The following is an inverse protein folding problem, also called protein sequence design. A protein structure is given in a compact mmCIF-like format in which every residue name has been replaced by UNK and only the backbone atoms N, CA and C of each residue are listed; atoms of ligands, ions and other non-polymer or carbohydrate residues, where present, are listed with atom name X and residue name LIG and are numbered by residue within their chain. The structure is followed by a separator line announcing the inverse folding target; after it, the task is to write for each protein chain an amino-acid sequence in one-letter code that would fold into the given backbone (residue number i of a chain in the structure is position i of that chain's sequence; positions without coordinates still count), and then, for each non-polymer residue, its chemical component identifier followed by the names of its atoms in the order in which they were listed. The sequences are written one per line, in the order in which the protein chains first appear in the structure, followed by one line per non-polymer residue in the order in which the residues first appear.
data_IF_916531698651
#
_entry.id   IF_916531698651
#
_cell.length_a   1.000
_cell.length_b   1.000
_cell.length_c   1.000
_cell.angle_alpha   90.00
_cell.angle_beta   90.00
_cell.angle_gamma   90.00
#
_symmetry.space_group_name_H-M   'P 1'
#
loop_
_entity.id
_entity.type
_entity.pdbx_description
1 polymer ?
#
# COMPACT_ATOMS: atom_id res chain seq x y z
N UNK A 1 -2.39 -6.44 -9.73
CA UNK A 1 -1.16 -5.97 -10.75
C UNK A 1 -0.26 -7.10 -11.54
N UNK A 2 0.52 -7.20 -10.21
CA UNK A 2 1.53 -9.09 -9.92
C UNK A 2 1.28 -9.71 -10.94
N UNK A 3 0.01 -10.53 -11.12
CA UNK A 3 -0.58 -11.61 -11.51
C UNK A 3 -0.93 -10.91 -13.35
N UNK A 4 -1.09 -9.87 -13.62
CA UNK A 4 -1.03 -9.53 -14.77
C UNK A 4 0.06 -9.30 -15.61
N UNK A 5 1.43 -9.12 -14.84
CA UNK A 5 2.86 -8.92 -15.09
C UNK A 5 2.89 -10.38 -15.14
N UNK A 6 3.25 -11.41 -14.72
CA UNK A 6 3.89 -12.60 -14.52
C UNK A 6 3.08 -13.75 -15.49
N UNK A 7 1.81 -13.39 -16.02
CA UNK A 7 0.78 -14.18 -16.79
C UNK A 7 0.71 -13.48 -17.86
N UNK A 8 1.48 -12.56 -18.04
CA UNK A 8 1.52 -11.80 -19.37
C UNK A 8 0.43 -11.31 -19.72
N UNK A 9 -0.76 -11.04 -19.42
CA UNK A 9 -2.10 -10.51 -19.85
C UNK A 9 -2.10 -10.12 -20.94
N UNK A 10 -1.26 -8.71 -21.06
CA UNK A 10 -1.23 -7.43 -21.76
C UNK A 10 -0.25 -7.83 -23.09
N UNK A 11 0.22 -8.77 -23.35
CA UNK A 11 1.10 -8.89 -24.16
C UNK A 11 0.31 -9.26 -25.87
N UNK A 12 -1.11 -9.28 -25.69
CA UNK A 12 -1.67 -9.84 -26.85
C UNK A 12 -3.07 -8.99 -26.62
N UNK A 13 -3.54 -8.70 -27.66
CA UNK A 13 -4.66 -7.85 -27.33
C UNK A 13 -5.65 -6.83 -26.40
N UNK A 14 -4.22 -6.15 -26.17
CA UNK A 14 -3.77 -5.10 -25.49
C UNK A 14 -5.46 -4.31 -25.54
N UNK A 15 -5.85 -3.51 -27.10
CA UNK A 15 -6.77 -2.56 -26.56
C UNK A 15 -8.29 -2.84 -26.42
N UNK A 16 -8.80 -4.32 -26.63
CA UNK A 16 -9.32 -5.35 -26.17
C UNK A 16 -9.89 -5.76 -24.40
N UNK A 17 -8.23 -6.23 -23.92
CA UNK A 17 -8.40 -6.23 -22.53
C UNK A 17 -8.53 -5.21 -21.45
N UNK A 18 -8.12 -4.37 -21.80
CA UNK A 18 -7.97 -2.67 -21.73
C UNK A 18 -9.62 -2.07 -21.23
N UNK A 19 -10.22 -2.50 -22.41
CA UNK A 19 -11.94 -1.95 -22.49
C UNK A 19 -12.38 -3.06 -21.54
N UNK A 20 -12.21 -3.70 -21.22
CA UNK A 20 -12.81 -4.99 -20.92
C UNK A 20 -12.57 -4.60 -18.98
N UNK A 21 -11.25 -4.35 -19.09
CA UNK A 21 -10.70 -4.27 -17.62
C UNK A 21 -11.90 -3.01 -17.36
N UNK A 22 -11.73 -1.26 -17.79
CA UNK A 22 -12.19 -0.78 -17.57
C UNK A 22 -13.58 -0.66 -17.31
N UNK A 23 -14.59 -1.64 -18.18
CA UNK A 23 -15.89 -1.49 -17.99
C UNK A 23 -16.03 -2.74 -16.40
N UNK A 24 -15.09 -2.94 -16.30
CA UNK A 24 -14.98 -4.19 -14.89
C UNK A 24 -14.87 -3.31 -13.71
N UNK A 25 -14.07 -2.18 -13.72
CA UNK A 25 -13.31 -1.16 -12.93
C UNK A 25 -14.80 0.14 -12.51
N UNK A 26 -15.99 0.15 -14.05
CA UNK A 26 -16.46 1.22 -14.57
C UNK A 26 -17.43 0.27 -13.40
N UNK A 27 -18.25 -0.86 -13.45
CA UNK A 27 -19.25 -1.77 -13.31
C UNK A 27 -19.71 -2.30 -12.21
N UNK A 28 -18.56 -2.61 -11.62
CA UNK A 28 -18.38 -4.42 -10.51
C UNK A 28 -18.24 -3.56 -9.16
N UNK A 29 -18.70 -3.78 -7.99
CA UNK A 29 -18.49 -3.63 -6.92
C UNK A 29 -17.07 -4.20 -6.39
N UNK A 30 -16.60 -5.35 -6.61
CA UNK A 30 -15.51 -5.61 -6.67
C UNK A 30 -14.50 -5.94 -7.76
N UNK A 31 -13.82 -4.96 -8.60
CA UNK A 31 -13.55 -4.95 -9.94
C UNK A 31 -11.78 -5.74 -9.46
N UNK A 32 -11.08 -5.82 -8.81
CA UNK A 32 -10.35 -6.63 -8.56
C UNK A 32 -9.98 -8.33 -8.08
N UNK A 33 -11.21 -8.86 -7.59
CA UNK A 33 -11.56 -9.82 -7.73
C UNK A 33 -11.78 -10.25 -9.17
N UNK A 34 -12.64 -9.68 -9.76
CA UNK A 34 -13.37 -10.32 -11.42
C UNK A 34 -12.06 -10.07 -12.25
N UNK A 35 -11.26 -9.39 -12.08
CA UNK A 35 -10.07 -8.93 -12.84
C UNK A 35 -9.18 -10.35 -12.68
N UNK A 36 -8.80 -10.47 -11.52
CA UNK A 36 -7.86 -11.62 -10.96
C UNK A 36 -8.71 -12.55 -11.80
N UNK A 37 -9.96 -13.23 -11.28
CA UNK A 37 -10.58 -14.33 -11.61
C UNK A 37 -10.68 -14.13 -13.22
N UNK A 38 -10.71 -13.46 -14.46
CA UNK A 38 -10.45 -13.13 -15.82
C UNK A 38 -9.13 -13.79 -16.18
N UNK A 39 -7.66 -13.53 -15.35
CA UNK A 39 -6.73 -13.90 -15.47
C UNK A 39 -6.75 -14.82 -14.86
N UNK A 40 -6.88 -16.04 -13.87
CA UNK A 40 -7.49 -17.48 -13.41
C UNK A 40 -7.72 -18.44 -14.61
N UNK A 41 -9.22 -17.96 -15.20
CA UNK A 41 -9.66 -18.21 -16.35
C UNK A 41 -8.77 -18.31 -17.83
N UNK A 42 -7.40 -17.92 -18.22
CA UNK A 42 -6.64 -17.41 -18.58
C UNK A 42 -5.55 -18.35 -18.68
N UNK A 43 -4.97 -18.57 -17.56
CA UNK A 43 -4.17 -19.08 -17.28
C UNK A 43 -4.16 -19.46 -15.62
N UNK A 44 -3.22 -20.38 -15.00
CA UNK A 44 -3.39 -20.61 -13.93
C UNK A 44 -2.84 -20.10 -13.02
N UNK A 45 -2.98 -18.88 -11.94
CA UNK A 45 -2.44 -18.33 -11.15
C UNK A 45 -1.25 -18.69 -9.97
N UNK A 46 -1.21 -19.63 -9.46
CA UNK A 46 -0.19 -20.45 -8.77
C UNK A 46 0.93 -20.52 -9.39
N UNK A 47 2.05 -19.97 -8.85
CA UNK A 47 3.76 -19.89 -9.36
C UNK A 47 4.62 -21.74 -9.27
N UNK A 48 4.41 -22.10 -10.28
CA UNK A 48 5.13 -23.15 -10.10
C UNK A 48 6.73 -23.08 -10.01
N UNK A 49 7.63 -24.05 -9.10
CA UNK A 49 8.68 -23.77 -9.11
C UNK A 49 9.28 -23.83 -10.91
N UNK A 50 9.06 -24.88 -11.36
CA UNK A 50 9.62 -24.89 -12.45
C UNK A 50 9.58 -23.69 -13.41
N UNK A 51 8.78 -22.78 -12.91
CA UNK A 51 8.74 -21.14 -13.75
C UNK A 51 9.97 -20.44 -13.74
N UNK A 52 10.51 -20.88 -12.54
CA UNK A 52 11.85 -20.08 -12.23
C UNK A 52 13.25 -20.56 -13.20
N UNK A 53 13.06 -22.13 -13.74
CA UNK A 53 14.07 -22.64 -14.21
C UNK A 53 14.70 -21.56 -15.70
N UNK A 54 15.86 -21.44 -15.43
CA UNK A 54 16.97 -20.74 -16.57
C UNK A 54 16.62 -19.16 -16.95
N UNK A 55 15.24 -19.01 -15.94
CA UNK A 55 14.88 -17.70 -15.96
C UNK A 55 16.05 -16.51 -15.27
N UNK A 56 16.02 -15.58 -16.74
CA UNK A 56 17.34 -13.97 -16.23
C UNK A 56 16.19 -13.15 -16.00
N UNK A 57 16.53 -11.97 -15.43
CA UNK A 57 16.72 -10.35 -14.81
C UNK A 57 15.44 -9.70 -15.80
N UNK A 58 15.19 -9.86 -16.64
CA UNK A 58 14.40 -9.35 -17.64
C UNK A 58 12.68 -10.04 -17.54
N UNK A 59 12.24 -11.40 -17.12
CA UNK A 59 11.41 -11.94 -16.47
C UNK A 59 10.04 -11.30 -15.28
N UNK A 60 9.25 -11.34 -15.11
CA UNK A 60 8.46 -10.26 -14.07
C UNK A 60 8.56 -11.11 -12.85
N UNK A 61 8.95 -12.31 -12.26
CA UNK A 61 9.44 -12.91 -11.16
C UNK A 61 10.32 -12.19 -10.73
N UNK A 62 11.24 -11.70 -11.21
CA UNK A 62 12.17 -10.98 -11.01
C UNK A 62 12.15 -9.41 -10.21
N UNK A 63 11.00 -9.23 -10.84
CA UNK A 63 10.15 -7.61 -9.93
C UNK A 63 9.82 -8.14 -8.41
N UNK A 64 8.91 -9.51 -9.08
CA UNK A 64 8.02 -10.05 -7.62
C UNK A 64 8.82 -10.33 -6.47
N UNK A 65 10.14 -10.83 -6.77
CA UNK A 65 10.83 -11.55 -6.04
C UNK A 65 11.41 -10.30 -4.94
N UNK A 66 12.37 -9.06 -6.24
CA UNK A 66 12.41 -7.89 -5.36
C UNK A 66 11.66 -7.29 -4.48
N UNK A 67 10.30 -7.34 -4.99
CA UNK A 67 9.34 -6.91 -4.11
C UNK A 67 9.26 -7.53 -2.57
N UNK A 68 8.75 -8.84 -3.00
CA UNK A 68 8.66 -9.62 -1.86
C UNK A 68 10.33 -9.61 -1.11
N UNK A 69 11.37 -9.63 -1.42
CA UNK A 69 12.53 -9.20 -0.13
C UNK A 69 12.32 -8.04 0.79
N UNK A 70 11.24 -6.80 0.04
CA UNK A 70 11.73 -5.58 0.44
C UNK A 70 10.28 -5.55 1.29
N UNK A 71 9.17 -6.29 1.05
CA UNK A 71 8.14 -6.37 2.25
C UNK A 71 8.73 -7.27 3.09
N UNK A 72 9.65 -7.94 3.32
CA UNK A 72 9.82 -9.10 4.82
C UNK A 72 11.09 -8.32 4.84
N UNK A 73 11.57 -7.34 4.68
CA UNK A 73 12.34 -5.99 5.63
C UNK A 73 13.89 -6.88 5.29
N UNK A 74 13.94 -7.55 4.40
CA UNK A 74 15.22 -8.68 4.00
C UNK A 74 16.70 -7.61 4.08
N UNK A 75 17.72 -7.97 4.46
CA UNK A 75 19.19 -7.08 4.73
C UNK A 75 20.05 -7.45 3.81
N UNK A 76 20.74 -6.71 3.11
CA UNK A 76 21.91 -6.43 2.71
C UNK A 76 22.89 -7.55 3.14
N UNK A 77 23.41 -8.55 3.08
CA UNK A 77 23.96 -9.42 3.34
C UNK A 77 25.53 -9.14 3.43
N UNK A 78 25.72 -7.83 2.60
CA UNK A 78 27.36 -7.28 2.98
C UNK A 78 27.41 -6.47 4.10
N UNK A 79 26.48 -5.71 3.99
CA UNK A 79 26.01 -4.57 5.20
C UNK A 79 25.26 -4.34 6.40
N UNK A 80 24.31 -5.81 6.47
CA UNK A 80 23.02 -5.72 7.42
C UNK A 80 22.26 -4.67 6.97
N UNK A 81 22.45 -3.57 6.16
CA UNK A 81 21.40 -2.80 6.10
C UNK A 81 20.07 -3.00 5.20
N UNK A 82 18.72 -2.59 5.33
CA UNK A 82 17.78 -3.12 5.00
C UNK A 82 17.41 -2.36 3.68
N UNK A 83 16.81 -3.22 2.97
CA UNK A 83 16.47 -2.76 1.69
C UNK A 83 15.51 -1.44 0.88
N UNK A 84 14.96 -1.13 2.70
CA UNK A 84 14.02 -0.35 2.23
C UNK A 84 14.81 1.32 2.63
N UNK A 85 15.65 1.16 2.71
CA UNK A 85 16.40 2.79 3.11
C UNK A 85 16.88 3.27 1.73
N UNK A 86 16.76 4.19 1.08
CA UNK A 86 16.95 5.65 0.51
C UNK A 86 18.57 5.00 0.91
N UNK A 87 19.81 4.52 -0.09
CA UNK A 87 21.20 4.35 0.62
C UNK A 87 21.55 5.60 -0.91
N UNK A 88 22.41 6.54 -0.22
CA UNK A 88 23.32 7.44 -1.46
C UNK A 88 24.05 6.78 -2.67
N UNK A 89 24.49 7.22 -3.43
CA UNK A 89 24.76 6.79 -4.81
C UNK A 89 26.23 5.39 -4.22
N UNK A 90 26.86 5.76 -3.28
CA UNK A 90 28.29 4.56 -3.44
C UNK A 90 27.62 3.43 -2.09
N UNK A 91 26.11 2.85 -1.77
CA UNK A 91 25.67 2.20 -1.19
C UNK A 91 24.32 1.48 -2.28
N UNK A 92 23.95 1.66 -3.85
CA UNK A 92 23.82 1.12 -4.38
C UNK A 92 23.44 0.02 -4.49
N UNK A 93 22.21 -0.77 -4.31
CA UNK A 93 22.06 -2.26 -3.44
C UNK A 93 21.99 -2.86 -5.20
N UNK A 94 23.20 -3.95 -5.34
CA UNK A 94 23.05 -4.93 -6.64
C UNK A 94 22.91 -6.11 -6.41
N UNK A 95 21.93 -6.96 -7.46
CA UNK A 95 21.57 -7.74 -7.33
C UNK A 95 22.51 -8.83 -8.39
N UNK A 96 23.56 -9.50 -6.95
CA UNK A 96 24.79 -10.53 -7.76
C UNK A 96 24.20 -11.95 -7.51
N UNK A 97 25.07 -12.78 -8.13
CA UNK A 97 25.22 -14.37 -7.94
C UNK A 97 25.74 -14.86 -6.65
N UNK A 98 24.72 -15.43 -6.33
CA UNK A 98 24.96 -16.62 -5.07
C UNK A 98 26.71 -17.24 -5.47
N UNK A 99 26.49 -17.86 -6.46
CA UNK A 99 27.46 -18.86 -6.85
C UNK A 99 28.25 -17.95 -8.22
N UNK A 100 29.30 -17.41 -8.09
CA UNK A 100 29.73 -16.56 -9.01
C UNK A 100 29.86 -16.81 -10.54
N UNK A 101 29.60 -16.20 -11.57
CA UNK A 101 29.19 -16.71 -12.74
C UNK A 101 30.89 -17.06 -13.45
N UNK A 102 32.23 -16.65 -12.91
CA UNK A 102 32.85 -17.04 -13.55
C UNK A 102 33.71 -18.26 -12.96
N UNK A 103 33.30 -18.58 -11.75
CA UNK A 103 33.29 -19.77 -11.10
C UNK A 103 32.92 -21.00 -11.90
N UNK A 104 30.81 -20.63 -11.84
CA UNK A 104 29.92 -21.83 -13.01
C UNK A 104 30.82 -21.77 -14.45
N UNK A 105 30.78 -20.58 -14.93
CA UNK A 105 31.64 -20.74 -16.19
C UNK A 105 32.67 -21.64 -16.35
N UNK A 106 33.67 -21.81 -15.59
CA UNK A 106 34.77 -22.34 -15.28
C UNK A 106 34.93 -24.17 -15.13
N UNK A 107 33.83 -24.49 -14.55
CA UNK A 107 32.76 -25.27 -14.30
C UNK A 107 31.85 -26.05 -15.11
N UNK A 108 31.93 -25.89 -16.52
CA UNK A 108 30.91 -25.97 -18.03
C UNK A 108 29.63 -25.54 -17.67
N UNK A 109 29.18 -24.42 -17.04
CA UNK A 109 28.25 -23.69 -16.99
C UNK A 109 28.53 -22.42 -18.13
N UNK A 110 29.36 -22.47 -18.57
CA UNK A 110 29.97 -21.61 -19.90
C UNK A 110 28.90 -21.22 -20.93
N UNK A 111 28.80 -20.45 -22.02
CA UNK A 111 27.87 -20.29 -23.38
C UNK A 111 27.83 -21.14 -23.76
N UNK A 112 28.55 -22.27 -24.15
CA UNK A 112 29.40 -23.31 -24.84
C UNK A 112 27.48 -24.20 -24.25
N UNK A 113 27.52 -24.41 -23.35
CA UNK A 113 25.82 -25.51 -22.87
C UNK A 113 25.30 -23.81 -22.88
N UNK A 114 24.25 -23.65 -23.68
CA UNK A 114 22.94 -23.52 -23.50
C UNK A 114 22.18 -22.73 -22.21
N UNK A 115 22.23 -24.55 -21.71
CA UNK A 115 21.23 -24.69 -20.68
C UNK A 115 21.78 -24.55 -19.55
N UNK A 116 23.08 -25.01 -19.37
CA UNK A 116 23.58 -24.51 -17.99
C UNK A 116 24.04 -23.50 -17.83
N UNK A 117 24.32 -22.34 -18.54
CA UNK A 117 24.18 -20.96 -19.02
C UNK A 117 23.22 -20.13 -18.49
N UNK A 118 22.03 -21.12 -18.73
CA UNK A 118 20.54 -20.66 -17.97
C UNK A 118 20.74 -20.38 -16.77
N UNK A 119 21.10 -22.14 -16.25
CA UNK A 119 21.44 -21.95 -14.49
C UNK A 119 21.94 -20.96 -14.05
N UNK A 120 23.03 -21.01 -15.00
CA UNK A 120 24.07 -19.85 -13.99
C UNK A 120 23.43 -18.64 -14.02
N UNK A 121 22.94 -17.98 -14.79
CA UNK A 121 22.73 -16.52 -14.90
C UNK A 121 20.83 -16.89 -14.32
N UNK A 122 20.51 -17.61 -13.38
CA UNK A 122 19.17 -17.62 -13.06
C UNK A 122 19.11 -16.48 -11.97
N UNK A 123 17.73 -16.33 -11.80
CA UNK A 123 16.84 -15.43 -11.05
C UNK A 123 17.25 -15.25 -9.31
N UNK A 124 17.12 -17.26 -9.04
CA UNK A 124 17.13 -17.72 -7.89
C UNK A 124 18.54 -18.23 -7.72
N UNK A 125 19.63 -17.73 -8.63
CA UNK A 125 21.23 -17.86 -8.17
C UNK A 125 21.50 -16.33 -7.94
N UNK A 126 20.54 -15.54 -7.35
CA UNK A 126 21.17 -14.25 -6.82
C UNK A 126 20.54 -13.85 -5.72
N UNK A 127 21.41 -12.56 -4.74
CA UNK A 127 20.73 -12.12 -3.73
C UNK A 127 21.22 -10.62 -3.82
N UNK A 128 21.20 -9.78 -2.84
CA UNK A 128 21.03 -8.95 -2.18
C UNK A 128 21.96 -8.16 -1.73
N UNK A 129 23.12 -7.47 -2.36
CA UNK A 129 24.73 -6.83 -2.33
C UNK A 129 24.64 -5.51 -1.92
N UNK A 130 26.42 -4.93 -1.64
CA UNK A 130 26.64 -3.92 -2.28
C UNK A 130 27.56 -3.96 -3.13
N UNK A 131 27.55 -2.96 -4.21
CA UNK A 131 28.31 -2.89 -5.15
C UNK A 131 29.54 -3.10 -4.46
N UNK A 132 30.17 -2.71 -3.05
CA UNK A 132 32.12 -2.86 -2.64
C UNK A 132 32.27 -4.56 -2.72
N UNK A 133 31.16 -5.41 -2.38
CA UNK A 133 31.75 -6.59 -1.72
C UNK A 133 31.56 -7.48 -3.48
N UNK A 134 30.74 -6.87 -4.48
CA UNK A 134 31.07 -7.96 -5.77
C UNK A 134 32.46 -7.67 -6.02
N UNK A 135 33.68 -7.22 -5.47
CA UNK A 135 34.55 -6.87 -5.93
C UNK A 135 35.76 -8.46 -5.79
N UNK A 136 35.59 -8.80 -4.43
CA UNK A 136 35.98 -9.94 -3.57
C UNK A 136 35.88 -11.55 -4.08
N UNK A 137 34.98 -11.62 -4.61
CA UNK A 137 34.56 -13.63 -4.71
C UNK A 137 34.95 -14.16 -5.48
N UNK A 138 35.66 -15.38 -5.13
CA UNK A 138 36.29 -16.27 -5.53
C UNK A 138 35.43 -17.98 -5.49
N UNK A 139 35.86 -19.07 -6.22
CA UNK A 139 35.52 -20.10 -6.40
C UNK A 139 34.87 -20.81 -4.49
N UNK A 140 35.18 -20.67 -3.83
CA UNK A 140 35.32 -21.26 -2.34
C UNK A 140 34.40 -20.42 -1.75
N UNK A 141 33.58 -19.68 -2.79
CA UNK A 141 32.98 -18.26 -1.61
C UNK A 141 31.30 -19.01 -1.31
N UNK A 142 30.42 -19.31 -2.11
CA UNK A 142 29.02 -19.49 -1.77
C UNK A 142 28.94 -20.00 -0.48
N UNK A 143 29.92 -21.07 -0.10
CA UNK A 143 29.83 -22.00 1.26
C UNK A 143 30.43 -20.87 1.69
N UNK A 144 31.70 -20.24 1.77
CA UNK A 144 32.36 -19.39 2.95
C UNK A 144 31.37 -18.18 3.36
N UNK A 145 30.94 -17.80 2.14
CA UNK A 145 30.06 -16.09 2.19
C UNK A 145 28.61 -16.57 3.01
N UNK A 146 28.18 -17.59 2.54
CA UNK A 146 26.62 -17.95 3.20
C UNK A 146 26.99 -18.36 4.59
N UNK A 147 27.56 -18.99 4.91
CA UNK A 147 28.35 -19.45 6.32
C UNK A 147 28.88 -18.30 7.37
N UNK A 148 29.41 -16.90 6.50
CA UNK A 148 29.85 -15.63 7.10
C UNK A 148 28.35 -14.69 7.45
N UNK A 149 27.51 -14.79 6.50
CA UNK A 149 26.51 -14.11 6.04
C UNK A 149 25.76 -14.97 7.67
N UNK A 150 25.36 -15.90 7.81
CA UNK A 150 24.77 -16.81 9.45
C UNK A 150 24.94 -16.35 9.68
N UNK A 151 26.86 -16.37 10.41
CA UNK A 151 27.09 -15.70 11.60
C UNK A 151 26.88 -14.30 12.06
N UNK A 152 27.15 -13.53 11.11
CA UNK A 152 27.46 -12.15 11.26
C UNK A 152 26.09 -11.79 11.22
N UNK A 153 24.91 -12.03 10.50
CA UNK A 153 23.00 -11.32 10.43
C UNK A 153 21.96 -12.97 10.53
N UNK A 154 22.16 -13.43 11.49
CA UNK A 154 21.11 -14.32 11.99
C UNK A 154 19.78 -14.48 11.24
N UNK A 155 19.31 -15.09 11.06
CA UNK A 155 18.10 -15.18 10.24
C UNK A 155 17.78 -14.34 8.75
N UNK A 156 18.66 -14.03 8.21
CA UNK A 156 19.24 -13.03 7.00
C UNK A 156 18.61 -13.91 5.77
N UNK A 157 19.36 -15.23 5.90
CA UNK A 157 19.18 -16.38 4.53
C UNK A 157 17.73 -16.45 4.57
N UNK A 158 17.05 -16.68 5.54
CA UNK A 158 15.12 -16.98 5.65
C UNK A 158 14.47 -15.71 4.88
N UNK A 159 15.12 -14.67 5.08
CA UNK A 159 14.87 -13.36 4.44
C UNK A 159 14.45 -13.33 2.89
N UNK A 160 15.71 -13.88 2.18
CA UNK A 160 16.07 -14.11 0.96
C UNK A 160 15.77 -15.60 0.34
N UNK A 161 15.15 -16.06 0.62
CA UNK A 161 14.50 -17.83 0.56
C UNK A 161 16.15 -17.94 0.23
N UNK A 162 16.85 -18.43 1.14
CA UNK A 162 17.98 -19.28 0.87
C UNK A 162 17.77 -20.61 1.31
N UNK A 163 18.21 -21.77 0.97
CA UNK A 163 18.27 -22.54 1.36
C UNK A 163 19.40 -23.26 2.87
N UNK A 164 19.03 -23.06 3.89
CA UNK A 164 19.78 -22.94 5.36
C UNK A 164 19.78 -24.84 5.44
N UNK A 165 20.96 -25.14 4.08
CA UNK A 165 21.41 -26.41 4.30
C UNK A 165 22.94 -25.77 4.03
N UNK A 166 24.52 -26.35 4.53
CA UNK A 166 25.42 -26.25 4.32
C UNK A 166 25.76 -26.77 3.37
N UNK A 167 25.03 -28.15 2.60
CA UNK A 167 25.23 -29.52 1.83
C UNK A 167 25.12 -28.53 0.65
N UNK A 168 24.33 -27.70 0.53
CA UNK A 168 23.75 -27.20 -0.56
C UNK A 168 24.66 -25.83 -1.28
N UNK A 169 25.00 -25.58 -0.10
CA UNK A 169 26.10 -24.22 -0.47
C UNK A 169 27.42 -24.71 -1.44
N UNK A 170 27.71 -26.02 -1.66
CA UNK A 170 28.67 -26.66 -2.61
C UNK A 170 28.73 -26.49 -3.99
N UNK A 171 29.19 -26.03 -4.62
CA UNK A 171 29.88 -26.11 -5.63
C UNK A 171 29.24 -27.18 -6.87
N UNK A 172 29.34 -28.93 -6.02
CA UNK A 172 28.88 -29.87 -7.25
C UNK A 172 27.52 -30.05 -6.62
N UNK A 173 26.32 -29.33 -5.67
CA UNK A 173 24.91 -29.24 -5.27
C UNK A 173 24.25 -27.95 -5.83
N UNK A 174 25.06 -27.23 -6.69
CA UNK A 174 24.39 -26.07 -7.97
C UNK A 174 23.46 -26.17 -7.87
N UNK A 175 23.12 -27.31 -8.52
CA UNK A 175 21.78 -27.47 -9.52
C UNK A 175 20.46 -27.65 -8.15
N UNK A 176 20.73 -28.56 -7.22
CA UNK A 176 20.40 -29.12 -6.15
C UNK A 176 19.72 -27.82 -4.78
N UNK A 177 21.07 -26.75 -4.86
CA UNK A 177 20.34 -25.31 -4.29
C UNK A 177 19.51 -24.91 -5.40
N UNK A 178 19.43 -24.65 -6.91
CA UNK A 178 18.51 -24.30 -7.64
C UNK A 178 17.06 -24.51 -7.05
N UNK A 179 17.45 -25.96 -7.17
CA UNK A 179 15.80 -26.55 -6.92
C UNK A 179 15.56 -26.53 -5.83
N UNK A 180 15.54 -26.60 -4.59
CA UNK A 180 15.46 -26.05 -3.56
C UNK A 180 15.29 -24.69 -3.16
N UNK A 181 15.92 -23.64 -3.48
CA UNK A 181 15.56 -22.46 -3.54
C UNK A 181 14.21 -21.82 -4.45
N UNK A 182 14.25 -22.50 -5.82
CA UNK A 182 12.78 -22.39 -6.92
C UNK A 182 11.85 -22.98 -5.85
N UNK A 183 11.81 -24.04 -4.89
CA UNK A 183 10.73 -24.61 -4.20
C UNK A 183 10.32 -23.53 -3.19
N UNK A 184 11.31 -23.14 -2.38
CA UNK A 184 10.69 -21.95 -1.04
C UNK A 184 10.48 -20.86 -2.12
N UNK A 185 10.86 -20.18 -2.91
CA UNK A 185 10.82 -18.97 -3.58
C UNK A 185 9.06 -19.34 -3.97
N UNK A 186 8.78 -20.10 -4.58
CA UNK A 186 7.23 -20.37 -5.44
C UNK A 186 6.04 -20.77 -3.98
N UNK A 187 6.54 -21.15 -2.91
CA UNK A 187 6.03 -21.19 -1.74
C UNK A 187 5.61 -20.07 -0.71
N UNK A 188 6.67 -19.22 -0.84
CA UNK A 188 6.38 -18.04 -0.15
C UNK A 188 6.10 -16.65 -0.99
N UNK A 189 6.41 -16.62 -2.72
CA UNK A 189 5.69 -15.72 -3.46
C UNK A 189 4.15 -16.59 -3.56
N UNK A 190 3.71 -17.32 -3.60
CA UNK A 190 2.72 -17.43 -3.99
C UNK A 190 1.45 -17.34 -2.18
N UNK A 191 2.47 -17.36 -1.28
CA UNK A 191 1.50 -16.91 0.27
C UNK A 191 2.05 -15.54 0.38
N UNK A 192 2.80 -14.93 -0.30
CA UNK A 192 2.62 -13.12 -0.25
C UNK A 192 1.42 -12.78 -1.37
N UNK A 193 1.30 -13.12 -2.35
CA UNK A 193 0.49 -13.02 -3.15
C UNK A 193 -0.93 -12.62 -2.75
N UNK A 194 -1.48 -14.16 -2.16
CA UNK A 194 -2.72 -14.55 -1.37
C UNK A 194 -2.99 -13.60 -0.45
N UNK A 195 -1.45 -13.28 0.60
CA UNK A 195 -1.92 -12.41 1.28
C UNK A 195 -1.86 -11.02 1.12
N UNK A 196 -1.64 -10.47 0.24
CA UNK A 196 -1.79 -8.93 -0.47
C UNK A 196 -3.19 -8.68 -0.85
N UNK A 197 -3.73 -9.83 -1.36
CA UNK A 197 -5.28 -10.00 -2.04
C UNK A 197 -6.08 -10.12 -0.62
N UNK A 198 -5.87 -10.31 0.75
CA UNK A 198 -6.37 -10.23 1.48
C UNK A 198 -6.24 -9.22 2.39
N UNK A 199 -6.74 -7.94 2.13
CA UNK A 199 -6.40 -6.80 2.28
C UNK A 199 -5.82 -7.08 3.93
N UNK A 200 -4.84 -6.84 4.66
CA UNK A 200 -4.47 -6.90 6.07
C UNK A 200 -4.51 -5.55 6.46
N UNK A 201 -4.60 -5.48 8.05
CA UNK A 201 -4.82 -4.18 8.31
C UNK A 201 -3.78 -3.80 9.22
N UNK A 202 -2.76 -4.05 8.98
CA UNK A 202 -1.30 -3.65 9.35
C UNK A 202 -1.13 -2.83 7.93
N UNK A 203 -1.27 -2.61 6.66
CA UNK A 203 -0.59 -1.85 6.01
C UNK A 203 -1.53 -0.59 6.08
N UNK A 204 -2.99 -0.36 6.50
CA UNK A 204 -3.83 0.78 6.51
C UNK A 204 -3.35 1.42 7.85
N UNK A 205 -2.39 0.63 8.73
CA UNK A 205 -2.23 1.09 10.05
C UNK A 205 -0.94 2.01 9.86
N UNK A 206 -0.19 1.60 9.00
CA UNK A 206 1.19 2.41 8.68
C UNK A 206 0.93 3.41 8.04
N UNK A 207 -0.24 3.59 6.74
CA UNK A 207 -0.07 4.51 6.26
C UNK A 207 -0.82 5.80 6.82
N UNK A 208 -2.03 5.43 7.62
CA UNK A 208 -2.39 6.37 8.90
C UNK A 208 -1.74 6.69 9.61
N UNK A 209 -0.82 6.07 10.16
CA UNK A 209 0.26 6.97 11.37
C UNK A 209 0.93 7.94 10.25
N UNK A 210 1.48 7.39 9.23
CA UNK A 210 2.29 8.29 8.58
C UNK A 210 1.16 9.57 7.84
N UNK A 211 0.02 9.76 7.81
CA UNK A 211 -0.38 10.68 7.37
C UNK A 211 -0.84 11.80 8.94
N UNK A 212 -0.74 10.48 9.99
CA UNK A 212 -1.04 11.63 11.52
C UNK A 212 -0.33 12.04 11.46
N UNK A 213 1.28 11.37 11.43
CA UNK A 213 2.15 11.88 11.46
C UNK A 213 3.02 13.15 10.70
N UNK A 214 2.26 13.29 9.69
CA UNK A 214 2.76 14.97 8.47
C UNK A 214 1.66 15.76 9.26
N UNK A 215 1.04 15.52 9.75
CA UNK A 215 -0.09 16.99 9.97
C UNK A 215 -1.22 17.49 9.20
N UNK A 216 -1.83 18.01 9.34
CA UNK A 216 -2.66 18.77 8.93
C UNK A 216 -2.53 19.54 7.51
N UNK A 217 -3.01 19.49 6.42
CA UNK A 217 -2.73 19.41 5.28
C UNK A 217 -3.69 19.52 4.03
N UNK A 218 -3.48 20.15 2.64
CA UNK A 218 -4.67 20.61 2.18
C UNK A 218 -5.64 19.48 1.81
N UNK A 219 -5.26 18.15 1.72
CA UNK A 219 -5.74 16.84 1.59
C UNK A 219 -6.07 16.51 3.38
N UNK A 220 -5.44 16.53 4.62
CA UNK A 220 -5.55 15.88 5.25
C UNK A 220 -6.34 17.06 6.66
N UNK A 221 -7.30 17.01 7.44
CA UNK A 221 -8.17 17.21 8.40
C UNK A 221 -7.93 16.23 9.85
N UNK A 222 -7.95 16.86 10.70
CA UNK A 222 -8.44 16.31 12.05
C UNK A 222 -9.01 16.78 12.91
N UNK A 223 -10.07 16.16 13.62
CA UNK A 223 -10.83 16.69 14.72
C UNK A 223 -10.69 16.04 15.79
N UNK A 224 -10.82 16.51 16.87
CA UNK A 224 -10.88 15.53 17.91
C UNK A 224 -12.33 14.98 18.54
N UNK A 225 -13.53 15.19 18.26
CA UNK A 225 -14.73 14.49 18.64
C UNK A 225 -15.35 15.49 17.19
N UNK A 226 -16.40 14.13 16.94
CA UNK A 226 -17.73 14.72 16.00
C UNK A 226 -18.91 15.90 16.48
N UNK A 227 -18.82 15.35 18.14
CA UNK A 227 -20.16 16.12 18.76
C UNK A 227 -19.98 16.62 19.52
N UNK A 228 -18.50 15.47 20.88
CA UNK A 228 -18.57 15.79 22.01
C UNK A 228 -17.55 16.71 22.72
N UNK A 229 -18.21 18.29 23.15
CA UNK A 229 -17.31 19.01 23.62
C UNK A 229 -16.35 18.35 24.63
N UNK A 230 -15.06 18.20 24.38
CA UNK A 230 -13.86 18.26 25.42
C UNK A 230 -13.72 18.93 26.97
N UNK A 231 -13.88 20.13 26.33
CA UNK A 231 -14.01 21.47 27.49
C UNK A 231 -15.28 21.87 28.08
N UNK A 232 -16.91 21.68 27.90
CA UNK A 232 -17.63 21.92 28.38
C UNK A 232 -17.94 20.23 28.73
N UNK A 233 -17.90 19.01 28.87
CA UNK A 233 -18.22 18.08 28.51
C UNK A 233 -19.52 17.71 28.41
N UNK A 234 -20.14 18.59 27.36
CA UNK A 234 -21.69 18.07 27.12
C UNK A 234 -21.49 17.79 25.48
N UNK A 235 -22.89 16.91 24.67
CA UNK A 235 -22.77 17.71 23.44
C UNK A 235 -23.26 18.69 22.94
N UNK A 236 -22.45 18.63 21.77
CA UNK A 236 -22.11 20.26 20.92
C UNK A 236 -22.48 19.97 19.73
N UNK A 237 -23.64 20.38 19.38
CA UNK A 237 -24.11 20.44 17.74
C UNK A 237 -23.45 21.13 16.88
N UNK A 238 -22.61 22.82 17.27
CA UNK A 238 -21.91 23.20 16.48
C UNK A 238 -20.74 22.40 15.75
N UNK A 239 -20.48 21.25 16.82
CA UNK A 239 -19.34 20.25 16.37
C UNK A 239 -19.89 19.69 14.74
N UNK A 240 -20.93 18.99 15.24
CA UNK A 240 -21.66 18.30 14.22
C UNK A 240 -21.52 18.97 12.61
N UNK A 241 -22.10 20.66 13.01
CA UNK A 241 -22.05 21.77 11.54
C UNK A 241 -20.29 21.78 11.35
N UNK A 242 -19.59 22.08 12.16
CA UNK A 242 -18.30 21.81 11.62
C UNK A 242 -17.55 20.53 10.77
N UNK A 243 -17.82 19.24 11.14
CA UNK A 243 -17.94 18.28 10.36
C UNK A 243 -18.36 18.56 9.13
N UNK A 244 -19.43 18.68 9.02
CA UNK A 244 -20.40 18.92 7.59
C UNK A 244 -19.66 20.00 6.87
N UNK A 245 -19.74 21.34 7.41
CA UNK A 245 -18.40 21.56 6.53
C UNK A 245 -17.31 21.66 5.92
N UNK A 246 -16.12 21.11 6.68
CA UNK A 246 -14.98 19.96 6.20
C UNK A 246 -15.63 19.16 5.47
N UNK A 247 -16.19 18.05 5.07
CA UNK A 247 -16.86 17.46 4.47
C UNK A 247 -17.58 18.51 2.75
N UNK A 248 -18.07 19.36 3.20
CA UNK A 248 -18.57 19.95 2.08
C UNK A 248 -16.87 21.22 1.13
N UNK A 249 -16.37 21.72 2.25
CA UNK A 249 -15.06 22.27 1.66
C UNK A 249 -14.42 21.28 0.70
N UNK A 250 -13.81 19.92 1.59
CA UNK A 250 -13.26 18.64 0.71
C UNK A 250 -13.87 18.53 -0.50
N UNK A 251 -14.95 18.25 -0.47
CA UNK A 251 -15.90 17.68 -1.77
C UNK A 251 -15.89 18.77 -2.81
N UNK A 252 -15.85 20.46 -2.66
CA UNK A 252 -15.76 21.20 -3.24
C UNK A 252 -14.89 21.66 -4.40
N UNK A 253 -13.57 20.97 -2.80
CA UNK A 253 -12.31 21.21 -4.14
C UNK A 253 -11.63 19.93 -4.85
N UNK A 254 -10.20 19.17 -4.17
CA UNK A 254 -9.93 18.21 -4.87
C UNK A 254 -10.33 16.93 -4.04
N UNK A 255 -11.20 17.12 -3.17
CA UNK A 255 -11.40 15.64 -2.05
C UNK A 255 -10.16 15.60 -0.45
N UNK A 256 -10.15 14.75 -0.10
CA UNK A 256 -9.36 14.66 0.85
C UNK A 256 -10.03 14.00 1.76
N UNK A 257 -9.46 13.81 2.83
CA UNK A 257 -9.11 12.54 4.11
C UNK A 257 -9.83 13.73 5.91
N UNK A 258 -10.76 13.26 6.50
CA UNK A 258 -11.14 13.41 7.57
C UNK A 258 -10.90 12.64 8.77
N UNK A 259 -10.17 13.01 9.65
CA UNK A 259 -10.06 12.05 10.53
C UNK A 259 -10.39 12.37 11.70
N UNK A 260 -10.87 11.92 12.52
CA UNK A 260 -11.76 12.05 14.21
C UNK A 260 -11.37 11.02 15.23
N UNK A 261 -10.75 11.86 16.13
CA UNK A 261 -10.43 10.75 17.75
C UNK A 261 -8.83 11.58 17.27
N UNK A 262 -8.12 12.23 16.92
CA UNK A 262 -7.06 13.09 16.82
C UNK A 262 -7.24 14.43 17.23
N UNK A 263 -6.31 15.09 18.27
CA UNK A 263 -5.98 16.05 18.37
C UNK A 263 -4.97 17.40 17.61
N UNK A 264 -5.48 18.54 17.72
CA UNK A 264 -4.40 18.85 16.97
C UNK A 264 -3.23 19.21 17.43
N UNK A 265 -2.55 18.37 18.47
CA UNK A 265 -1.02 18.33 18.64
C UNK A 265 -1.00 16.53 18.24
N UNK A 266 -1.82 16.24 17.74
CA UNK A 266 -1.34 14.76 16.40
C UNK A 266 -1.83 13.93 17.57
N UNK A 267 -2.07 14.08 18.83
CA UNK A 267 -2.35 12.63 19.76
C UNK A 267 -3.83 12.02 19.78
N UNK A 268 -3.51 10.83 19.89
CA UNK A 268 -4.52 9.77 19.18
C UNK A 268 -5.65 9.58 20.69
N UNK A 269 -6.69 10.26 20.62
CA UNK A 269 -7.71 10.27 21.93
C UNK A 269 -8.59 9.28 21.85
N UNK A 270 -9.33 8.85 20.41
CA UNK A 270 -10.45 7.94 20.08
C UNK A 270 -11.00 8.92 20.00
N UNK A 271 -12.72 7.67 19.52
CA UNK A 271 -13.90 7.68 19.59
C UNK A 271 -14.70 7.91 20.84
N UNK A 272 -14.33 7.68 22.01
CA UNK A 272 -14.78 6.66 23.58
C UNK A 272 -16.32 7.95 23.85
N UNK A 273 -15.47 8.83 24.04
CA UNK A 273 -16.74 10.14 24.01
C UNK A 273 -17.73 10.21 23.36
N UNK A 274 -17.68 10.18 21.92
CA UNK A 274 -18.60 10.33 21.18
C UNK A 274 -19.31 9.06 21.18
N UNK A 275 -19.14 7.93 21.15
CA UNK A 275 -20.15 6.74 21.29
C UNK A 275 -20.62 6.86 22.68
N UNK A 276 -20.26 7.61 24.16
CA UNK A 276 -21.18 7.51 24.61
C UNK A 276 -22.34 8.29 25.11
N UNK A 277 -22.21 9.13 24.13
CA UNK A 277 -22.89 10.61 23.48
C UNK A 277 -24.36 9.88 22.83
N UNK A 278 -24.25 8.53 22.34
CA UNK A 278 -25.36 7.83 21.49
C UNK A 278 -25.57 7.37 22.20
N UNK A 279 -26.93 6.87 21.37
CA UNK A 279 -28.08 5.65 22.40
C UNK A 279 -27.32 4.71 22.99
N UNK A 280 -27.03 3.62 22.24
CA UNK A 280 -26.05 2.18 22.54
C UNK A 280 -24.55 2.31 22.32
N UNK A 281 -24.09 3.77 22.13
CA UNK A 281 -22.52 4.02 21.73
C UNK A 281 -21.92 3.16 21.17
N UNK A 282 -22.22 2.05 20.26
CA UNK A 282 -21.62 1.95 19.38
C UNK A 282 -21.27 2.42 17.78
N UNK A 283 -20.01 2.14 17.82
CA UNK A 283 -19.26 2.39 15.99
C UNK A 283 -20.44 1.95 15.15
N UNK A 284 -20.96 1.10 15.02
CA UNK A 284 -22.64 1.58 14.33
C UNK A 284 -23.36 2.60 14.42
N UNK A 285 -23.50 3.01 15.60
CA UNK A 285 -24.61 4.28 15.69
C UNK A 285 -24.02 5.28 15.39
N UNK A 286 -22.50 5.23 15.49
CA UNK A 286 -21.71 6.67 15.40
C UNK A 286 -21.86 6.71 13.59
N UNK A 287 -20.78 5.53 12.67
CA UNK A 287 -21.43 5.95 11.50
C UNK A 287 -23.06 6.05 10.90
N UNK A 288 -23.98 5.67 11.38
CA UNK A 288 -25.20 5.83 10.79
C UNK A 288 -25.66 7.20 11.45
N UNK A 289 -25.31 7.67 12.34
CA UNK A 289 -25.30 9.07 12.95
C UNK A 289 -24.51 10.46 11.98
N UNK A 290 -23.63 9.89 11.65
CA UNK A 290 -22.71 10.58 10.38
C UNK A 290 -23.31 10.61 9.01
N UNK A 291 -23.71 9.37 8.68
CA UNK A 291 -24.77 8.78 7.46
C UNK A 291 -26.14 9.77 7.55
N UNK A 292 -26.36 9.54 8.47
CA UNK A 292 -28.03 10.50 8.89
C UNK A 292 -27.43 12.42 8.61
N UNK A 293 -26.45 12.54 9.40
CA UNK A 293 -26.26 14.11 9.00
C UNK A 293 -25.92 14.44 7.60
N UNK A 294 -25.07 13.50 7.04
CA UNK A 294 -24.80 14.20 5.22
C UNK A 294 -25.64 13.71 4.69
N UNK A 295 -26.71 12.66 4.86
CA UNK A 295 -28.06 12.48 3.85
C UNK A 295 -28.80 13.91 4.17
N UNK A 296 -29.11 14.58 5.38
CA UNK A 296 -29.93 15.23 5.88
C UNK A 296 -29.30 16.59 5.16
N UNK A 297 -27.82 16.99 5.45
CA UNK A 297 -27.28 18.45 4.65
C UNK A 297 -26.97 18.13 3.00
N UNK A 298 -26.83 16.92 2.47
CA UNK A 298 -25.85 16.96 1.21
C UNK A 298 -27.23 16.33 0.45
N UNK A 299 -27.93 14.92 0.59
CA UNK A 299 -28.63 13.83 0.14
C UNK A 299 -27.78 12.25 0.36
N UNK A 300 -28.76 11.88 0.09
CA UNK A 300 -28.23 10.10 0.01
C UNK A 300 -27.49 10.07 -1.46
N UNK A 301 -27.77 10.41 -2.29
CA UNK A 301 -26.71 10.49 -3.57
C UNK A 301 -25.51 10.43 -3.31
N UNK A 302 -24.69 11.96 -2.60
CA UNK A 302 -23.95 12.43 -2.44
C UNK A 302 -23.28 11.39 -0.94
N UNK A 303 -23.95 11.21 -0.10
CA UNK A 303 -23.42 10.70 0.63
C UNK A 303 -23.28 8.90 0.78
N UNK A 304 -23.89 8.40 -0.09
CA UNK A 304 -23.33 7.23 -0.09
C UNK A 304 -22.37 6.75 -1.43
N UNK A 305 -21.70 7.51 -2.76
CA UNK A 305 -21.39 7.61 -3.45
C UNK A 305 -19.69 8.00 -3.25
N UNK A 306 -19.48 9.46 -2.61
CA UNK A 306 -18.58 10.37 -2.33
C UNK A 306 -18.36 10.19 -0.89
N UNK A 307 -18.69 9.20 -0.11
CA UNK A 307 -17.77 9.15 1.33
C UNK A 307 -17.70 7.70 1.89
N UNK A 308 -16.25 7.44 2.10
CA UNK A 308 -16.19 6.16 2.29
C UNK A 308 -15.67 5.94 4.08
N UNK A 309 -16.59 5.44 4.64
CA UNK A 309 -16.01 5.76 6.34
C UNK A 309 -15.68 4.48 7.12
N UNK A 310 -14.48 4.89 7.17
CA UNK A 310 -13.68 3.14 7.89
C UNK A 310 -13.01 3.63 9.48
N UNK A 311 -12.99 2.66 10.37
CA UNK A 311 -12.77 2.94 11.50
C UNK A 311 -11.66 2.04 11.89
N UNK A 312 -10.33 2.85 11.66
CA UNK A 312 -9.15 1.78 12.14
C UNK A 312 -8.89 1.96 13.48
N UNK A 313 -8.07 0.96 13.96
CA UNK A 313 -7.68 0.83 15.31
C UNK A 313 -5.93 1.60 14.98
N UNK A 314 -5.57 2.38 15.84
CA UNK A 314 -4.32 3.28 15.77
C UNK A 314 -3.90 3.35 17.22
N UNK A 315 -2.49 2.75 17.46
CA UNK A 315 -2.16 2.49 19.19
C UNK A 315 -3.41 1.80 20.13
N UNK A 316 -4.24 0.40 19.21
CA UNK A 316 -5.45 0.16 20.00
C UNK A 316 -6.40 0.98 20.12
N UNK A 317 -6.72 2.73 19.61
CA UNK A 317 -7.54 2.94 20.25
C UNK A 317 -8.46 3.19 18.59
N UNK A 318 -9.61 2.97 18.69
CA UNK A 318 -10.55 2.97 17.21
C UNK A 318 -10.48 4.67 17.17
N UNK A 319 -10.00 5.07 15.85
CA UNK A 319 -10.40 6.53 14.92
C UNK A 319 -11.50 5.94 14.05
N UNK A 320 -12.35 7.06 13.49
CA UNK A 320 -12.89 7.36 12.64
C UNK A 320 -12.40 8.24 11.25
N UNK A 321 -11.97 7.28 9.78
CA UNK A 321 -11.39 7.78 9.03
C UNK A 321 -12.51 8.22 7.88
N UNK A 322 -12.81 9.53 7.07
CA UNK A 322 -13.44 9.76 6.42
C UNK A 322 -13.10 10.13 5.06
N UNK A 323 -13.08 9.71 4.01
CA UNK A 323 -12.31 9.56 2.99
C UNK A 323 -13.17 10.17 1.75
N UNK A 324 -13.00 11.39 1.29
CA UNK A 324 -14.11 12.39 0.54
C UNK A 324 -13.97 12.38 -0.26
N UNK A 325 -14.38 12.17 -1.33
CA UNK A 325 -14.01 12.59 -3.13
C UNK A 325 -15.01 13.37 -3.38
N UNK A 326 -14.19 14.20 -4.29
CA UNK A 326 -14.58 15.27 -5.13
C UNK A 326 -15.82 15.15 -5.61
N UNK A 327 -17.02 15.82 -5.66
CA UNK A 327 -18.48 15.80 -6.15
C UNK A 327 -18.52 16.76 -7.26
N UNK A 328 -19.36 16.40 -8.26
CA UNK A 328 -19.55 17.04 -9.61
C UNK A 328 -20.51 18.23 -9.51
N UNK A 329 -20.98 18.76 -7.94
CA UNK A 329 -22.18 19.52 -7.72
C UNK A 329 -21.90 20.18 -6.89
N UNK A 330 -21.69 21.47 -6.56
CA UNK A 330 -21.60 22.61 -5.77
C UNK A 330 -22.40 22.01 -4.44
N UNK A 331 -21.67 22.13 -3.33
CA UNK A 331 -21.91 21.73 -1.72
C UNK A 331 -22.40 23.28 -0.98
N UNK A 332 -23.26 23.12 -0.40
CA UNK A 332 -23.75 24.27 0.50
C UNK A 332 -24.19 23.58 2.12
N UNK A 333 -23.43 23.92 2.83
CA UNK A 333 -23.43 23.53 4.20
C UNK A 333 -24.32 24.95 4.73
N UNK A 334 -25.64 24.26 6.05
CA UNK A 334 -26.37 25.14 6.73
C UNK A 334 -25.71 25.60 7.87
N UNK A 335 -24.90 26.48 7.73
CA UNK A 335 -24.68 26.89 9.97
C UNK A 335 -25.03 27.57 10.39
N UNK A 336 -25.55 27.50 11.72
CA UNK A 336 -26.07 28.13 12.58
C UNK A 336 -25.34 29.39 12.96
N UNK A 337 -25.77 30.08 13.31
CA UNK A 337 -25.14 31.90 13.89
C UNK A 337 -25.46 31.88 15.80
N UNK A 338 -24.51 32.43 16.18
CA UNK A 338 -24.69 32.57 17.79
C UNK A 338 -26.38 32.53 17.96
N UNK A 339 -27.18 33.64 17.57
CA UNK A 339 -28.42 33.62 17.63
C UNK A 339 -28.95 32.10 16.95
N UNK A 340 -29.15 31.59 16.31
CA UNK A 340 -29.74 30.19 15.88
C UNK A 340 -30.19 30.35 14.41
N UNK A 341 -29.60 31.92 14.04
CA UNK A 341 -30.49 31.50 12.95
C UNK A 341 -29.53 30.86 11.74
N UNK A 342 -30.35 30.04 10.93
CA UNK A 342 -29.80 29.20 9.76
C UNK A 342 -29.13 29.81 8.13
N UNK A 343 -28.04 29.96 8.15
CA UNK A 343 -27.65 30.23 6.64
C UNK A 343 -26.70 29.05 6.05
N UNK A 344 -27.26 28.92 4.51
CA UNK A 344 -26.12 28.46 3.67
C UNK A 344 -25.27 29.30 3.34
N UNK A 345 -23.68 28.55 3.30
CA UNK A 345 -22.37 28.81 2.71
C UNK A 345 -21.71 28.14 2.15
N UNK A 346 -21.14 28.39 1.19
CA UNK A 346 -19.95 27.77 0.81
C UNK A 346 -18.61 27.43 1.53
N UNK A 347 -18.07 26.68 1.00
CA UNK A 347 -17.00 26.32 2.01
C UNK A 347 -16.04 25.74 0.82
N UNK A 348 -14.69 26.27 0.87
CA UNK A 348 -13.42 25.64 0.24
C UNK A 348 -12.22 25.17 1.05
N UNK A 349 -11.37 24.11 0.61
CA UNK A 349 -10.15 23.68 1.54
C UNK A 349 -9.18 24.73 0.86
N UNK A 350 -8.28 25.61 1.57
CA UNK A 350 -7.37 25.64 1.39
C UNK A 350 -6.41 25.97 2.44
N UNK A 351 -5.14 25.15 1.91
CA UNK A 351 -4.19 24.97 2.63
C UNK A 351 -4.95 24.08 3.73
N UNK A 352 -4.34 24.36 5.41
CA UNK A 352 -4.78 23.58 5.84
C UNK A 352 -6.07 24.40 6.79
N UNK A 353 -6.59 25.04 5.95
CA UNK A 353 -7.94 25.58 6.36
C UNK A 353 -8.92 25.67 5.49
N UNK A 354 -10.76 26.22 5.73
CA UNK A 354 -11.63 26.22 4.93
C UNK A 354 -12.66 27.16 5.21
N UNK A 355 -12.59 28.45 4.55
CA UNK A 355 -12.40 29.23 4.33
C UNK A 355 -14.26 29.26 3.47
N UNK A 356 -15.09 30.11 4.12
CA UNK A 356 -16.17 30.45 3.33
C UNK A 356 -15.59 31.60 2.17
N UNK A 357 -16.57 30.97 1.09
CA UNK A 357 -15.78 31.94 -0.35
C UNK A 357 -17.32 33.00 -0.53
N UNK A 358 -16.99 34.15 -0.94
CA UNK A 358 -17.87 35.34 -1.27
C UNK A 358 -18.29 34.72 -2.32
N UNK A 359 -19.90 35.59 -2.41
CA UNK A 359 -20.83 35.22 -3.42
C UNK A 359 -20.35 35.77 -4.91
N UNK A 360 -19.38 37.28 -4.51
CA UNK A 360 -18.50 37.79 -5.64
C UNK A 360 -17.66 36.49 -6.41
N UNK A 361 -17.19 35.88 -5.77
CA UNK A 361 -16.31 34.77 -6.47
C UNK A 361 -16.67 33.59 -6.89
N UNK A 362 -17.85 33.30 -6.00
CA UNK A 362 -18.51 31.84 -6.36
C UNK A 362 -19.28 31.38 -7.68
N UNK A 363 -19.82 32.33 -8.48
CA UNK A 363 -20.15 32.46 -9.95
C UNK A 363 -19.22 31.64 -10.73
N UNK A 364 -17.98 32.17 -10.61
CA UNK A 364 -16.75 32.01 -10.95
C UNK A 364 -15.99 30.96 -11.50
N UNK A 365 -15.86 30.32 -9.71
CA UNK A 365 -15.60 28.95 -9.39
C UNK A 365 -16.24 28.07 -9.81
N UNK A 366 -17.82 27.81 -9.89
CA UNK A 366 -18.81 27.04 -9.77
C UNK A 366 -18.51 26.61 -11.64
N UNK A 367 -18.28 27.66 -12.34
CA UNK A 367 -18.21 27.63 -13.81
C UNK A 367 -17.11 27.33 -14.22
N UNK A 368 -16.30 27.30 -13.65
CA UNK A 368 -14.77 26.47 -13.85
C UNK A 368 -14.63 24.83 -13.55
N UNK A 369 -15.28 24.67 -12.12
CA UNK A 369 -14.96 23.44 -11.24
C UNK A 369 -16.04 22.35 -11.87
N UNK A 370 -17.52 22.70 -11.62
CA UNK A 370 -18.55 21.99 -12.01
C UNK A 370 -19.07 22.01 -13.34
N UNK A 371 -18.87 23.14 -14.55
CA UNK A 371 -19.20 22.70 -15.86
C UNK A 371 -18.47 22.24 -16.35
#
# INVERSE_FOLDING_TARGET
FYYSQIRFRYISQLPQKLDKDISIIINENNPFDKLTNLIALERNLEISANEFEGVGILHPLWGLMKFYFKSKNAICFSTGINIRKNMGKKYELEWDHIFPYSVLRDNGYGMNNRIKYQYAQEITNRAVLTATANRTKSAQAAYDYLTGVKENFPNSLALQCIPDDDNLWKLEHFELFLKSRRQMLAEELNDFLDNIIDTSQEEIKMDLFEMISAGENNLVEFKTTMRYDMKTGTVNKRLEEVILKTIAAFSNAEGGTLIMGVTDDMEIVGLEQDYQSLKNGTKDEFELHIRNLTNHAYGVDFSSSNLNISFPLVEDTEICVIEIESWNKPLYTTMSDKHGVKTEKFYLRSGNSSPELPTSELAGYINTRFD
#
